data_IF_025793740637
#
_entry.id   IF_025793740637
#
_cell.length_a   1.000
_cell.length_b   1.000
_cell.length_c   1.000
_cell.angle_alpha   90.00
_cell.angle_beta   90.00
_cell.angle_gamma   90.00
#
_symmetry.space_group_name_H-M   'P 1'
#
loop_
_entity.id
_entity.type
_entity.pdbx_description
1 polymer ?
#
# COMPACT_ATOMS: atom_id res chain seq x y z
N UNK A 1 33.29 31.86 60.24
CA UNK A 1 32.91 32.05 58.86
C UNK A 1 33.37 31.52 57.86
N UNK A 2 33.91 30.56 57.85
CA UNK A 2 34.98 29.37 56.70
C UNK A 2 34.09 28.13 56.86
N UNK A 3 32.93 27.47 57.45
CA UNK A 3 32.56 26.29 57.99
C UNK A 3 31.29 26.07 57.09
N UNK A 4 30.62 27.77 56.69
CA UNK A 4 29.14 27.16 56.08
C UNK A 4 28.92 27.65 54.15
N UNK A 5 30.35 28.02 53.86
CA UNK A 5 30.51 27.85 52.27
C UNK A 5 30.88 26.60 52.12
N UNK A 6 31.28 25.82 52.28
CA UNK A 6 31.57 24.21 52.20
C UNK A 6 30.46 23.38 51.92
N UNK A 7 29.34 24.06 52.61
CA UNK A 7 27.85 22.76 52.96
C UNK A 7 27.27 23.50 51.52
N UNK A 8 27.28 24.96 50.91
CA UNK A 8 26.52 25.11 50.10
C UNK A 8 27.22 25.01 48.62
N UNK A 9 28.77 24.97 48.33
CA UNK A 9 29.11 24.01 47.60
C UNK A 9 28.82 22.59 47.13
N UNK A 10 28.61 21.98 48.17
CA UNK A 10 28.49 20.46 48.23
C UNK A 10 26.93 20.34 47.66
N UNK A 11 26.00 21.40 48.08
CA UNK A 11 24.73 21.19 47.44
C UNK A 11 24.21 21.56 45.98
N UNK A 12 25.01 22.36 45.61
CA UNK A 12 24.77 22.60 44.42
C UNK A 12 25.70 21.76 43.19
N UNK A 13 26.87 21.14 43.74
CA UNK A 13 27.30 19.83 43.01
C UNK A 13 26.22 18.83 42.71
N UNK A 14 25.76 18.51 43.80
CA UNK A 14 24.31 17.41 43.73
C UNK A 14 23.27 17.64 42.60
N UNK A 15 22.73 19.03 43.33
CA UNK A 15 21.71 19.33 41.97
C UNK A 15 22.27 19.49 40.30
N UNK A 16 23.29 19.62 40.28
CA UNK A 16 24.12 19.77 39.08
C UNK A 16 24.36 18.34 38.72
N UNK A 17 24.05 17.01 39.54
CA UNK A 17 24.65 15.86 38.81
C UNK A 17 22.90 14.93 38.54
N UNK A 18 21.62 15.92 39.23
CA UNK A 18 20.45 15.74 39.06
C UNK A 18 19.99 16.00 37.23
N UNK A 19 20.64 17.00 37.08
CA UNK A 19 20.53 17.40 35.16
C UNK A 19 20.95 16.21 34.25
N UNK A 20 20.57 15.31 34.54
CA UNK A 20 20.49 13.83 33.85
C UNK A 20 20.45 14.44 32.21
N UNK A 21 21.49 14.49 31.55
CA UNK A 21 21.25 14.21 29.92
C UNK A 21 19.60 13.03 30.09
N UNK A 22 19.18 14.09 29.51
CA UNK A 22 17.64 13.47 28.72
C UNK A 22 18.12 12.33 27.65
N UNK A 23 18.41 11.46 27.87
CA UNK A 23 19.28 10.56 27.03
C UNK A 23 18.05 10.91 25.21
N UNK A 24 18.59 10.79 24.69
CA UNK A 24 18.03 11.09 22.95
C UNK A 24 17.25 9.90 22.55
N UNK A 25 16.18 10.14 23.01
CA UNK A 25 15.51 8.89 22.10
C UNK A 25 15.72 8.27 20.81
N UNK A 26 15.89 6.91 20.34
CA UNK A 26 16.20 6.79 18.80
C UNK A 26 14.90 7.18 18.09
N UNK A 27 15.27 7.79 17.32
CA UNK A 27 14.22 7.91 15.99
C UNK A 27 13.81 6.59 15.06
N UNK A 28 13.00 6.59 14.87
CA UNK A 28 12.85 5.30 13.47
C UNK A 28 12.05 6.35 12.40
N UNK A 29 12.51 6.30 11.06
CA UNK A 29 12.32 6.67 10.09
C UNK A 29 11.56 6.03 9.38
N UNK A 30 10.53 6.19 9.25
CA UNK A 30 9.77 5.46 7.78
C UNK A 30 9.25 6.16 6.74
N UNK A 31 8.96 5.61 6.04
CA UNK A 31 8.46 6.26 4.54
C UNK A 31 7.59 5.30 3.94
N UNK A 32 5.80 5.66 4.08
CA UNK A 32 5.07 4.93 3.15
C UNK A 32 4.76 5.49 2.54
N UNK A 33 3.38 4.99 2.36
CA UNK A 33 1.86 5.83 1.55
C UNK A 33 0.99 6.70 2.67
N UNK A 34 0.56 7.73 2.35
CA UNK A 34 -0.60 8.35 3.12
C UNK A 34 -1.86 7.63 3.93
N UNK A 35 -1.92 7.58 5.27
CA UNK A 35 -2.84 6.98 6.17
C UNK A 35 -2.84 5.69 6.05
N UNK A 36 -1.42 5.28 5.96
CA UNK A 36 -1.08 3.72 5.58
C UNK A 36 -0.75 2.97 7.43
N UNK A 37 -0.80 3.36 8.50
CA UNK A 37 -0.03 3.10 9.82
C UNK A 37 -1.18 4.20 10.93
N UNK A 38 -1.89 3.17 11.37
CA UNK A 38 -2.61 3.66 12.29
C UNK A 38 -1.89 4.59 13.60
N UNK A 39 -2.17 5.85 13.35
CA UNK A 39 -1.21 6.60 14.81
C UNK A 39 -1.36 6.18 16.25
N UNK A 40 -2.33 5.83 16.75
CA UNK A 40 -2.58 5.30 17.59
C UNK A 40 -1.89 3.60 17.88
N UNK A 41 -1.29 2.97 17.02
CA UNK A 41 -0.32 1.82 16.93
C UNK A 41 1.03 2.56 17.44
N UNK A 42 1.14 3.40 16.22
CA UNK A 42 2.41 4.36 15.90
C UNK A 42 3.04 4.79 17.68
N UNK A 43 1.87 5.97 18.34
CA UNK A 43 1.81 5.96 19.74
C UNK A 43 2.08 4.67 20.78
N UNK A 44 1.81 3.66 20.51
CA UNK A 44 2.12 2.29 21.71
C UNK A 44 3.29 1.93 21.22
N UNK A 45 3.53 1.51 19.94
CA UNK A 45 5.36 1.76 19.53
C UNK A 45 6.09 2.48 20.30
N UNK A 46 6.06 3.77 20.78
CA UNK A 46 6.95 4.95 20.48
C UNK A 46 6.53 4.83 22.29
N UNK A 47 6.15 4.13 22.98
CA UNK A 47 5.56 4.03 24.33
C UNK A 47 6.41 2.81 24.97
N UNK A 48 6.36 1.76 24.22
CA UNK A 48 6.68 0.24 24.58
C UNK A 48 8.17 -0.02 24.40
N UNK A 49 8.41 1.21 23.15
CA UNK A 49 10.40 1.13 23.02
C UNK A 49 10.68 2.45 23.11
N UNK A 50 10.20 3.17 23.92
CA UNK A 50 11.09 4.17 24.46
C UNK A 50 11.45 5.25 23.29
N UNK A 51 11.19 4.88 21.66
CA UNK A 51 11.34 5.32 20.97
C UNK A 51 10.88 6.99 20.03
N UNK A 52 10.79 7.41 19.43
CA UNK A 52 10.28 8.35 18.39
C UNK A 52 9.97 7.91 16.97
N UNK A 53 8.84 7.84 16.19
CA UNK A 53 8.73 7.95 15.27
C UNK A 53 8.26 8.86 14.12
N UNK A 54 9.10 8.86 13.31
CA UNK A 54 8.73 9.87 12.41
C UNK A 54 8.59 9.07 10.67
N UNK A 55 7.11 9.78 10.38
CA UNK A 55 6.83 9.21 8.75
C UNK A 55 6.68 10.28 7.99
N UNK A 56 7.83 10.14 7.05
CA UNK A 56 7.35 10.87 4.97
C UNK A 56 6.12 9.73 4.48
N UNK A 57 6.03 10.54 3.74
CA UNK A 57 5.02 9.93 2.62
C UNK A 57 5.20 9.87 1.39
N UNK A 58 4.93 9.17 0.38
CA UNK A 58 5.25 9.12 -0.76
C UNK A 58 3.85 8.78 -1.85
N UNK A 59 3.77 9.21 -3.52
CA UNK A 59 2.49 8.59 -3.83
C UNK A 59 2.51 7.98 -4.71
N UNK A 60 3.62 7.47 -5.30
CA UNK A 60 4.20 6.72 -5.81
C UNK A 60 5.26 5.59 -6.25
N UNK A 61 5.30 3.97 -6.05
CA UNK A 61 6.63 3.64 -5.46
C UNK A 61 7.75 3.87 -6.37
N UNK A 62 7.41 4.77 -7.96
CA UNK A 62 8.51 5.26 -8.72
C UNK A 62 9.50 6.73 -8.15
N UNK A 63 8.25 7.33 -7.53
CA UNK A 63 8.76 8.53 -6.88
C UNK A 63 9.46 8.52 -5.82
N UNK A 64 9.13 7.25 -4.91
CA UNK A 64 10.01 6.62 -3.77
C UNK A 64 11.45 6.25 -3.98
N UNK A 65 11.14 5.13 -4.91
CA UNK A 65 12.57 4.68 -5.33
C UNK A 65 13.47 5.60 -6.39
N UNK A 66 13.05 6.58 -6.69
CA UNK A 66 13.85 7.34 -7.37
C UNK A 66 14.66 8.32 -6.41
N UNK A 67 14.08 9.05 -5.86
CA UNK A 67 14.52 10.10 -4.58
C UNK A 67 15.26 8.62 -3.85
N UNK A 68 15.56 7.77 -3.49
CA UNK A 68 16.68 6.41 -2.92
C UNK A 68 17.39 6.27 -3.41
N UNK A 69 17.36 6.23 -4.85
CA UNK A 69 18.26 6.41 -5.77
C UNK A 69 19.15 7.60 -6.11
N UNK A 70 18.79 8.68 -5.91
CA UNK A 70 19.11 9.94 -5.75
C UNK A 70 19.95 10.45 -4.36
N UNK A 71 20.24 9.30 -3.56
CA UNK A 71 20.68 9.24 -2.44
C UNK A 71 20.10 9.70 -1.46
N UNK A 72 19.22 10.05 -1.15
CA UNK A 72 17.86 10.07 -0.09
C UNK A 72 18.01 8.86 0.41
N UNK A 73 18.92 9.25 2.11
CA UNK A 73 19.19 8.16 2.87
C UNK A 73 18.51 8.63 4.68
N UNK A 74 18.57 7.98 5.73
CA UNK A 74 18.13 8.05 7.05
C UNK A 74 16.78 7.45 6.64
N UNK A 75 16.29 6.89 6.20
CA UNK A 75 14.96 5.68 6.14
C UNK A 75 15.30 4.34 7.18
N UNK A 76 14.45 4.04 8.17
CA UNK A 76 14.40 2.63 8.83
C UNK A 76 13.79 1.37 7.75
N UNK A 77 12.56 1.95 7.47
CA UNK A 77 11.71 0.98 7.20
C UNK A 77 10.61 1.56 5.93
N UNK A 78 10.50 0.70 5.14
CA UNK A 78 9.67 1.38 3.86
C UNK A 78 8.45 0.38 3.91
N UNK A 79 7.29 0.71 2.68
CA UNK A 79 6.36 -0.08 2.37
C UNK A 79 6.49 -0.14 1.03
N UNK A 80 6.81 -1.00 0.11
CA UNK A 80 6.77 -0.79 -1.20
C UNK A 80 5.28 -1.99 -1.81
N UNK A 81 5.38 -1.87 -2.73
CA UNK A 81 5.04 -3.16 -3.41
C UNK A 81 5.96 -3.70 -4.04
N UNK A 82 5.27 -5.02 -3.89
CA UNK A 82 5.80 -6.01 -4.17
C UNK A 82 6.81 -6.57 -5.49
N UNK A 83 6.56 -5.75 -6.67
CA UNK A 83 7.27 -6.01 -7.85
C UNK A 83 8.51 -4.53 -7.72
N UNK A 84 8.25 -3.53 -6.61
CA UNK A 84 8.91 -2.45 -6.47
C UNK A 84 10.14 -3.43 -5.49
N UNK A 85 9.69 -4.16 -4.56
CA UNK A 85 10.63 -4.65 -3.95
C UNK A 85 11.88 -5.46 -4.08
N UNK A 86 11.23 -6.34 -5.56
CA UNK A 86 11.91 -7.37 -6.53
C UNK A 86 13.36 -6.33 -6.99
N UNK A 87 12.55 -5.10 -7.36
CA UNK A 87 13.83 -4.23 -7.88
C UNK A 87 14.83 -3.60 -7.02
N UNK A 88 13.83 -3.33 -6.00
CA UNK A 88 15.24 -2.65 -4.61
C UNK A 88 15.88 -4.18 -4.55
N UNK A 89 15.87 -4.99 -4.20
CA UNK A 89 16.56 -6.42 -4.04
C UNK A 89 17.89 -6.39 -5.01
N UNK A 90 17.50 -6.67 -5.96
CA UNK A 90 18.58 -7.02 -7.28
C UNK A 90 19.06 -5.78 -7.54
N UNK A 91 18.81 -4.38 -6.69
CA UNK A 91 20.30 -3.20 -6.94
C UNK A 91 20.60 -3.06 -5.81
N UNK A 92 20.33 -4.27 -4.91
CA UNK A 92 21.18 -4.76 -3.33
C UNK A 92 21.41 -3.32 -2.68
N UNK A 93 19.85 -2.80 -2.92
CA UNK A 93 19.29 -1.68 -1.65
C UNK A 93 18.45 -2.10 -0.64
N UNK A 94 18.31 -3.27 -0.10
CA UNK A 94 17.43 -3.85 0.68
C UNK A 94 18.83 -4.88 1.54
N UNK A 95 18.33 -4.68 2.83
CA UNK A 95 19.33 -5.69 3.81
C UNK A 95 18.55 -7.24 4.16
N UNK A 96 19.10 -8.42 4.43
CA UNK A 96 18.46 -9.26 4.85
C UNK A 96 17.90 -9.79 5.89
N UNK A 97 16.76 -9.69 6.46
CA UNK A 97 16.41 -9.81 7.46
C UNK A 97 16.44 -10.30 8.53
N UNK A 98 16.81 -9.99 9.90
CA UNK A 98 16.81 -10.84 10.82
C UNK A 98 15.72 -11.85 11.51
N UNK A 99 15.00 -12.46 10.88
CA UNK A 99 14.09 -12.81 11.58
C UNK A 99 13.77 -13.32 13.00
N UNK A 100 14.96 -14.14 13.61
CA UNK A 100 14.73 -14.00 14.87
C UNK A 100 14.03 -12.84 15.96
N UNK A 101 14.06 -11.64 15.10
CA UNK A 101 13.54 -10.53 15.82
C UNK A 101 12.10 -10.29 15.43
N UNK A 102 11.91 -10.93 14.43
CA UNK A 102 10.24 -10.86 13.81
C UNK A 102 9.82 -12.46 14.19
N UNK A 103 9.45 -12.40 15.47
CA UNK A 103 8.86 -13.77 15.61
C UNK A 103 7.21 -14.19 14.79
N UNK A 104 6.60 -12.78 14.84
CA UNK A 104 5.19 -13.01 14.45
C UNK A 104 5.17 -12.91 12.86
N UNK A 105 6.40 -13.20 12.45
CA UNK A 105 6.01 -13.65 11.22
C UNK A 105 5.67 -14.87 10.99
N UNK A 106 5.22 -16.06 12.04
CA UNK A 106 4.41 -16.94 12.55
C UNK A 106 2.91 -16.96 11.92
N UNK A 107 2.36 -16.11 12.40
CA UNK A 107 1.02 -15.71 12.00
C UNK A 107 0.96 -14.99 10.73
N UNK A 108 1.60 -14.66 9.89
CA UNK A 108 1.25 -14.73 8.43
C UNK A 108 0.70 -15.57 7.49
N UNK A 109 -0.95 -15.82 6.76
CA UNK A 109 -1.58 -16.34 6.44
C UNK A 109 -0.54 -17.27 5.08
N UNK A 110 -0.30 -18.46 5.33
CA UNK A 110 0.19 -19.30 4.06
C UNK A 110 -0.10 -19.33 2.92
N UNK A 111 -1.48 -18.92 2.51
CA UNK A 111 -2.15 -18.87 1.29
C UNK A 111 -2.00 -17.69 0.70
N UNK A 112 -1.45 -16.68 1.17
CA UNK A 112 -0.88 -15.35 0.62
C UNK A 112 0.37 -15.52 0.31
N UNK A 113 1.39 -16.39 1.46
CA UNK A 113 2.83 -16.58 0.91
C UNK A 113 2.88 -16.95 -0.45
N UNK A 114 2.14 -17.99 -0.82
CA UNK A 114 2.04 -18.33 -1.99
C UNK A 114 2.64 -17.70 -3.76
N UNK A 115 1.83 -16.68 -3.20
CA UNK A 115 2.23 -14.97 -4.24
C UNK A 115 2.71 -14.15 -3.85
N UNK A 116 3.64 -14.20 -2.51
CA UNK A 116 4.42 -13.37 -2.24
C UNK A 116 5.77 -13.88 -3.10
N UNK A 117 6.45 -12.04 -3.74
CA UNK A 117 7.74 -12.50 -4.15
C UNK A 117 8.70 -12.91 -3.79
N UNK A 118 8.92 -12.38 -1.80
CA UNK A 118 9.76 -13.53 -1.21
C UNK A 118 9.48 -14.16 -0.25
N UNK A 119 9.25 -15.51 -0.92
CA UNK A 119 8.53 -16.87 0.08
C UNK A 119 9.22 -16.96 1.38
N UNK A 120 10.44 -16.89 1.09
CA UNK A 120 11.47 -16.68 2.63
C UNK A 120 11.49 -15.98 3.37
N UNK A 121 10.72 -14.93 3.09
CA UNK A 121 10.63 -13.39 4.08
C UNK A 121 12.44 -12.81 4.49
N UNK A 122 13.16 -13.38 3.20
CA UNK A 122 14.45 -13.21 3.99
C UNK A 122 15.02 -11.43 3.62
N UNK A 123 13.94 -10.49 2.59
CA UNK A 123 14.49 -9.24 2.75
C UNK A 123 12.89 -8.56 2.35
N UNK A 124 11.88 -9.55 2.41
CA UNK A 124 10.62 -8.33 2.59
C UNK A 124 9.64 -9.55 4.07
N UNK A 125 8.48 -8.58 4.10
CA UNK A 125 7.49 -9.34 4.78
C UNK A 125 6.20 -8.79 4.18
N UNK A 126 5.01 -9.60 3.95
CA UNK A 126 4.18 -8.88 3.49
C UNK A 126 3.46 -8.08 4.67
N UNK A 127 3.14 -7.24 4.44
CA UNK A 127 1.98 -5.98 4.81
C UNK A 127 0.35 -5.92 4.34
N UNK A 128 -0.07 -5.74 3.01
CA UNK A 128 -1.62 -5.75 2.93
C UNK A 128 -1.52 -6.11 1.59
N UNK A 129 -2.25 -6.61 1.83
CA UNK A 129 -2.87 -7.21 0.10
C UNK A 129 -4.18 -6.10 -0.07
N UNK A 130 -4.34 -5.72 -1.05
CA UNK A 130 -5.19 -5.17 -2.08
C UNK A 130 -5.88 -5.35 -3.47
N UNK A 131 -6.86 -5.29 -3.62
CA UNK A 131 -7.24 -5.73 -4.90
C UNK A 131 -8.11 -4.45 -5.85
N UNK A 132 -7.87 -4.33 -7.09
CA UNK A 132 -8.09 -3.58 -7.69
C UNK A 132 -9.48 -3.51 -8.29
N UNK A 133 -10.62 -2.09 -7.98
CA UNK A 133 -11.76 -2.76 -8.16
C UNK A 133 -12.58 -1.32 -8.77
N UNK A 134 -13.63 -1.42 -9.58
CA UNK A 134 -14.62 -0.25 -9.54
C UNK A 134 -15.50 -0.16 -8.60
N UNK A 135 -15.57 0.90 -8.25
CA UNK A 135 -16.31 2.04 -7.10
C UNK A 135 -17.08 2.98 -7.98
N UNK A 136 -18.64 2.67 -7.62
CA UNK A 136 -19.79 3.69 -7.61
C UNK A 136 -20.60 3.94 -7.25
N UNK A 137 -21.94 4.95 -7.41
CA UNK A 137 -22.99 5.39 -6.66
C UNK A 137 -23.90 4.69 -7.31
N UNK A 138 -24.26 3.78 -6.14
CA UNK A 138 -25.59 2.78 -6.59
C UNK A 138 -26.84 3.55 -6.95
N UNK A 139 -27.42 4.55 -6.37
CA UNK A 139 -28.08 5.47 -6.78
C UNK A 139 -28.05 6.09 -8.44
N UNK A 140 -27.25 6.39 -8.90
CA UNK A 140 -26.85 6.89 -9.91
C UNK A 140 -26.18 6.41 -10.63
N UNK A 141 -25.94 5.29 -11.14
CA UNK A 141 -25.03 4.05 -12.31
C UNK A 141 -26.46 3.13 -12.32
N UNK A 142 -27.07 3.62 -13.38
CA UNK A 142 -27.93 2.81 -13.23
C UNK A 142 -27.90 1.59 -14.25
N UNK A 143 -28.13 0.14 -14.44
CA UNK A 143 -28.01 -0.96 -15.32
C UNK A 143 -26.35 -1.04 -15.20
N UNK A 144 -25.96 -0.92 -14.11
CA UNK A 144 -24.07 -1.50 -13.89
C UNK A 144 -23.85 -2.86 -13.59
N UNK A 145 -22.98 -3.36 -14.69
CA UNK A 145 -22.46 -4.78 -14.21
C UNK A 145 -20.97 -4.82 -13.94
N UNK A 146 -20.75 -5.99 -13.22
CA UNK A 146 -19.51 -5.98 -12.43
C UNK A 146 -18.27 -6.27 -13.77
N UNK A 147 -17.81 -5.36 -14.54
CA UNK A 147 -16.95 -5.74 -15.72
C UNK A 147 -16.38 -4.18 -16.30
N UNK A 148 -15.05 -4.26 -16.41
CA UNK A 148 -14.31 -3.17 -16.83
C UNK A 148 -14.52 -2.33 -17.90
N UNK A 149 -15.67 -2.89 -18.75
CA UNK A 149 -16.24 -2.73 -19.59
C UNK A 149 -17.09 -1.20 -19.48
N UNK A 150 -17.57 -1.24 -18.09
CA UNK A 150 -18.44 0.40 -17.54
C UNK A 150 -17.92 1.45 -18.08
N UNK A 151 -16.42 0.92 -17.92
CA UNK A 151 -15.51 2.51 -18.42
C UNK A 151 -15.55 3.13 -20.14
N UNK A 152 -16.76 2.03 -20.55
CA UNK A 152 -17.18 2.51 -22.13
C UNK A 152 -18.17 3.17 -22.20
N UNK A 153 -19.27 3.14 -20.52
CA UNK A 153 -20.18 3.77 -20.39
C UNK A 153 -20.49 5.63 -21.16
N UNK A 154 -20.87 5.91 -22.56
CA UNK A 154 -20.73 7.46 -22.61
C UNK A 154 -21.69 7.87 -21.87
N UNK A 155 -22.73 7.41 -21.27
CA UNK A 155 -23.71 8.55 -20.21
C UNK A 155 -23.53 8.83 -19.33
N UNK A 156 -22.36 7.85 -18.63
CA UNK A 156 -21.31 8.58 -17.56
C UNK A 156 -19.85 9.96 -18.06
N UNK A 157 -19.73 9.51 -19.71
CA UNK A 157 -18.80 10.94 -20.00
C UNK A 157 -18.64 11.92 -18.74
N UNK A 158 -17.30 11.84 -18.33
CA UNK A 158 -16.61 13.20 -17.52
C UNK A 158 -17.25 13.02 -16.09
N UNK A 159 -17.64 11.93 -15.98
CA UNK A 159 -17.95 11.30 -14.57
C UNK A 159 -17.35 10.49 -14.15
N UNK A 160 -16.39 9.66 -14.83
CA UNK A 160 -15.44 8.36 -14.57
C UNK A 160 -14.06 8.88 -14.39
N UNK A 161 -13.03 8.27 -13.51
CA UNK A 161 -11.88 7.86 -13.41
C UNK A 161 -10.74 7.03 -13.73
N UNK A 162 -9.95 7.19 -13.78
CA UNK A 162 -9.36 5.77 -13.78
C UNK A 162 -7.56 6.52 -12.94
N UNK A 163 -7.18 5.13 -11.95
CA UNK A 163 -5.90 5.38 -11.84
C UNK A 163 -4.44 5.82 -12.88
N UNK A 164 -3.65 6.87 -12.27
CA UNK A 164 -2.92 7.09 -13.14
C UNK A 164 -1.31 6.61 -12.78
N UNK A 165 -1.45 5.41 -13.49
CA UNK A 165 -0.34 4.42 -13.51
C UNK A 165 -0.52 3.18 -14.49
N UNK A 166 0.63 2.96 -15.11
CA UNK A 166 0.24 2.47 -16.35
C UNK A 166 0.16 1.04 -16.37
N UNK A 167 0.43 0.37 -15.45
CA UNK A 167 -0.08 -1.36 -15.14
C UNK A 167 -1.19 -1.37 -14.96
N UNK A 168 -1.94 -0.59 -14.00
CA UNK A 168 -2.75 -0.49 -13.25
C UNK A 168 -4.30 -0.54 -14.56
N UNK A 169 -3.72 0.13 -15.14
CA UNK A 169 -4.95 1.06 -16.76
C UNK A 169 -4.82 0.06 -17.52
N UNK A 170 -3.68 -0.33 -18.20
CA UNK A 170 -3.33 -0.99 -19.03
C UNK A 170 -3.72 -2.51 -18.57
N UNK A 171 -4.00 -3.03 -17.44
CA UNK A 171 -3.64 -4.02 -16.99
C UNK A 171 -5.02 -4.47 -16.95
N UNK A 172 -5.87 -3.32 -16.68
CA UNK A 172 -7.64 -3.86 -16.70
C UNK A 172 -8.27 -3.76 -18.06
N UNK A 173 -7.43 -3.16 -19.27
CA UNK A 173 -7.86 -3.67 -20.70
C UNK A 173 -7.54 -5.40 -20.86
N UNK A 174 -6.25 -5.49 -20.58
CA UNK A 174 -5.72 -6.51 -20.43
C UNK A 174 -6.92 -7.90 -20.17
N UNK A 175 -7.05 -7.79 -19.05
CA UNK A 175 -7.93 -8.37 -18.16
C UNK A 175 -9.59 -8.05 -19.07
N UNK A 176 -10.29 -7.27 -19.41
CA UNK A 176 -11.32 -7.06 -20.26
C UNK A 176 -11.63 -8.03 -21.32
N UNK A 177 -9.89 -7.48 -22.05
CA UNK A 177 -9.91 -8.60 -23.51
C UNK A 177 -9.35 -10.01 -23.23
N UNK A 178 -9.73 -10.51 -22.08
CA UNK A 178 -9.10 -11.89 -21.46
C UNK A 178 -7.46 -12.60 -21.37
N UNK A 179 -6.87 -10.86 -21.52
CA UNK A 179 -5.28 -11.45 -21.73
C UNK A 179 -4.50 -11.51 -20.18
N UNK A 180 -3.63 -12.08 -20.15
CA UNK A 180 -2.69 -11.76 -18.86
C UNK A 180 -1.75 -10.59 -18.78
N UNK A 181 -2.00 -9.87 -17.24
CA UNK A 181 -1.89 -8.76 -16.64
C UNK A 181 0.20 -8.20 -17.37
N UNK A 182 0.72 -9.15 -17.33
CA UNK A 182 1.85 -9.86 -17.24
C UNK A 182 2.60 -9.85 -19.02
N UNK A 183 1.08 -9.97 -19.94
CA UNK A 183 2.03 -10.05 -21.76
C UNK A 183 3.11 -9.42 -21.55
N UNK A 184 3.65 -9.95 -23.05
CA UNK A 184 4.79 -9.47 -23.62
C UNK A 184 3.90 -9.19 -25.11
N UNK A 185 3.16 -9.80 -25.49
CA UNK A 185 3.06 -9.81 -27.30
C UNK A 185 2.53 -8.70 -27.56
N UNK A 186 3.18 -7.91 -28.32
CA UNK A 186 2.83 -6.65 -28.90
C UNK A 186 1.52 -6.45 -29.10
N UNK A 187 0.74 -7.39 -29.89
CA UNK A 187 -0.54 -7.63 -30.17
C UNK A 187 -1.56 -7.40 -29.96
N UNK A 188 -1.48 -8.23 -28.46
CA UNK A 188 -2.07 -7.91 -27.21
C UNK A 188 -1.79 -6.43 -26.43
N UNK A 189 -1.14 -6.25 -26.34
CA UNK A 189 -0.60 -4.58 -25.76
C UNK A 189 -1.34 -3.92 -26.75
N UNK A 190 -1.50 -3.52 -28.59
CA UNK A 190 -1.66 -2.65 -29.13
C UNK A 190 -3.09 -2.73 -29.06
N UNK A 191 -3.78 -3.96 -28.78
CA UNK A 191 -5.42 -4.00 -28.35
C UNK A 191 -5.71 -3.41 -26.89
N UNK A 192 -5.29 -3.75 -26.02
CA UNK A 192 -5.46 -3.06 -25.23
C UNK A 192 -5.09 -1.72 -24.74
N UNK A 193 -4.13 -1.03 -25.95
CA UNK A 193 -4.05 0.09 -25.74
C UNK A 193 -5.02 0.81 -26.70
N UNK A 194 -5.83 0.43 -27.49
CA UNK A 194 -6.99 0.57 -28.37
C UNK A 194 -7.99 0.61 -27.44
N UNK A 195 -8.63 -0.15 -26.65
CA UNK A 195 -9.28 -0.44 -25.16
C UNK A 195 -9.44 0.86 -24.27
N UNK A 196 -7.84 1.46 -23.74
CA UNK A 196 -7.90 2.64 -23.14
C UNK A 196 -8.24 3.35 -23.63
N UNK A 197 -7.91 3.80 -24.96
CA UNK A 197 -8.24 4.94 -26.06
C UNK A 197 -9.73 5.40 -25.85
N UNK A 198 -10.23 4.30 -25.98
CA UNK A 198 -11.55 4.22 -26.49
C UNK A 198 -12.51 4.63 -25.07
N UNK A 199 -12.21 4.02 -23.59
CA UNK A 199 -12.27 4.31 -22.36
C UNK A 199 -12.01 5.92 -21.79
N UNK A 200 -10.47 6.20 -22.27
CA UNK A 200 -10.41 7.84 -21.90
C UNK A 200 -11.30 8.64 -22.61
N UNK A 201 -12.26 8.29 -23.72
CA UNK A 201 -13.05 9.79 -24.31
C UNK A 201 -13.91 10.36 -23.18
N UNK A 202 -14.36 8.68 -21.93
CA UNK A 202 -15.27 9.08 -21.70
C UNK A 202 -14.81 8.93 -19.97
N UNK A 203 -13.16 9.42 -19.88
CA UNK A 203 -13.11 9.80 -18.27
C UNK A 203 -13.11 11.32 -18.14
N UNK A 204 -13.04 11.21 -17.13
CA UNK A 204 -12.96 12.93 -16.67
C UNK A 204 -11.22 13.14 -16.30
N UNK A 205 -10.48 11.85 -15.91
CA UNK A 205 -9.09 11.99 -15.82
C UNK A 205 -8.66 10.91 -15.49
N UNK A 206 -7.23 10.67 -15.46
CA UNK A 206 -6.48 9.67 -14.82
C UNK A 206 -5.91 10.69 -13.48
N UNK A 207 -5.68 9.71 -12.68
CA UNK A 207 -5.38 10.48 -11.47
C UNK A 207 -5.52 9.53 -10.01
N UNK A 208 -4.89 9.83 -8.72
CA UNK A 208 -4.25 8.36 -7.57
C UNK A 208 -5.21 8.63 -6.37
N UNK A 209 -5.67 10.21 -5.91
CA UNK A 209 -5.69 10.67 -4.80
C UNK A 209 -7.17 11.14 -4.56
N UNK A 210 -7.75 12.01 -5.79
CA UNK A 210 -8.60 12.42 -5.81
C UNK A 210 -10.33 12.04 -5.88
N UNK A 211 -10.23 10.10 -6.68
CA UNK A 211 -11.36 9.47 -7.27
C UNK A 211 -11.82 8.82 -5.69
N UNK A 212 -11.26 9.11 -4.54
CA UNK A 212 -12.12 8.55 -3.38
C UNK A 212 -12.99 9.83 -2.55
N UNK A 213 -12.30 10.95 -2.67
CA UNK A 213 -13.37 12.38 -2.56
C UNK A 213 -14.14 12.75 -3.26
N UNK A 214 -14.20 12.49 -4.77
CA UNK A 214 -15.00 12.68 -5.86
C UNK A 214 -15.76 11.37 -5.72
N UNK A 215 -15.35 10.46 -5.59
CA UNK A 215 -16.58 9.47 -5.63
C UNK A 215 -17.83 9.58 -4.27
N UNK A 216 -17.28 9.85 -3.03
CA UNK A 216 -17.92 10.12 -2.07
C UNK A 216 -18.38 11.87 -2.11
N UNK A 217 -18.23 12.84 -2.57
CA UNK A 217 -19.49 13.88 -3.01
C UNK A 217 -19.76 13.92 -4.28
N UNK A 218 -20.01 12.84 -4.45
CA UNK A 218 -20.46 12.39 -6.21
C UNK A 218 -20.31 13.51 -7.35
N UNK A 219 -18.92 14.14 -7.48
CA UNK A 219 -17.92 14.07 -8.45
C UNK A 219 -17.90 13.37 -9.52
N UNK A 220 -17.72 12.21 -9.07
CA UNK A 220 -17.71 10.61 -9.78
C UNK A 220 -18.52 10.03 -9.39
N UNK A 221 -19.24 9.26 -10.85
CA UNK A 221 -20.30 8.07 -10.68
C UNK A 221 -19.33 6.85 -10.39
N UNK A 222 -18.25 6.58 -10.75
CA UNK A 222 -17.94 5.07 -11.39
C UNK A 222 -16.26 5.72 -11.61
N UNK A 223 -15.67 4.99 -11.01
CA UNK A 223 -14.11 5.13 -10.36
C UNK A 223 -13.39 3.85 -10.56
N UNK A 224 -12.12 3.27 -11.13
CA UNK A 224 -11.20 2.86 -10.85
C UNK A 224 -10.34 3.16 -9.77
N UNK A 225 -10.16 2.25 -9.08
CA UNK A 225 -9.55 1.89 -7.64
C UNK A 225 -8.96 0.95 -6.76
N UNK A 226 -8.28 1.24 -5.50
CA UNK A 226 -7.88 0.42 -4.84
C UNK A 226 -8.90 0.11 -4.00
N UNK A 227 -9.15 -1.46 -3.30
CA UNK A 227 -10.43 -1.83 -2.78
C UNK A 227 -10.46 -1.21 -0.97
N UNK A 228 -9.11 -0.76 -0.65
CA UNK A 228 -9.27 -0.29 0.66
C UNK A 228 -9.70 1.22 0.60
N UNK A 229 -9.30 1.76 -0.48
CA UNK A 229 -9.57 3.33 -0.51
C UNK A 229 -11.15 3.40 -0.90
N UNK A 230 -11.72 2.23 -1.52
CA UNK A 230 -13.14 2.49 -2.26
C UNK A 230 -13.74 2.15 -0.52
N UNK A 231 -13.41 1.42 0.06
CA UNK A 231 -14.35 0.94 1.56
C UNK A 231 -14.01 1.97 2.18
N UNK A 232 -12.85 2.31 2.41
CA UNK A 232 -13.13 3.99 3.42
C UNK A 232 -13.97 4.79 2.98
N UNK A 233 -14.30 5.40 1.36
CA UNK A 233 -15.36 6.03 1.50
C UNK A 233 -16.64 5.74 1.71
N UNK A 234 -16.74 4.09 1.32
CA UNK A 234 -18.12 3.64 1.56
C UNK A 234 -18.46 3.40 3.60
N UNK A 235 -17.44 3.29 4.18
CA UNK A 235 -17.69 3.44 5.25
C UNK A 235 -18.45 4.85 5.57
N UNK A 236 -18.31 5.74 4.83
CA UNK A 236 -18.91 7.34 4.94
C UNK A 236 -20.29 7.61 4.40
N UNK A 237 -19.81 6.73 3.25
CA UNK A 237 -21.05 6.72 2.19
C UNK A 237 -21.85 5.81 1.64
N UNK A 238 -22.64 5.01 2.41
CA UNK A 238 -23.68 3.57 1.80
C UNK A 238 -23.68 3.33 0.34
N UNK A 239 -24.62 4.50 -0.21
CA UNK A 239 -24.85 4.60 -1.78
C UNK A 239 -23.66 4.06 -2.52
N UNK A 240 -22.16 3.97 -2.08
CA UNK A 240 -20.93 3.89 -2.62
C UNK A 240 -21.01 2.25 -2.78
N UNK A 241 -21.18 1.61 -4.05
CA UNK A 241 -20.78 0.14 -3.76
C UNK A 241 -19.79 -0.11 -4.36
N UNK A 242 -19.06 -1.20 -4.25
CA UNK A 242 -17.38 -2.05 -4.93
C UNK A 242 -17.88 -3.05 -5.99
N UNK A 243 -16.91 -3.11 -6.45
CA UNK A 243 -17.24 -4.19 -7.48
C UNK A 243 -15.87 -4.94 -8.07
N UNK A 244 -15.42 -6.63 -7.42
CA UNK A 244 -14.21 -6.91 -8.26
C UNK A 244 -14.87 -6.73 -10.18
N UNK A 245 -14.65 -6.40 -10.46
CA UNK A 245 -15.15 -7.15 -12.42
C UNK A 245 -15.12 -8.50 -12.44
N UNK A 246 -15.72 -9.30 -13.51
CA UNK A 246 -16.33 -10.19 -13.56
C UNK A 246 -14.76 -11.38 -14.68
N UNK A 247 -13.89 -10.24 -14.94
CA UNK A 247 -12.89 -10.49 -16.15
C UNK A 247 -11.66 -11.18 -15.48
N UNK A 248 -11.35 -10.60 -13.95
CA UNK A 248 -10.71 -10.48 -13.11
C UNK A 248 -10.15 -9.49 -13.10
N UNK A 249 -8.99 -9.27 -11.75
CA UNK A 249 -8.76 -7.68 -11.84
C UNK A 249 -7.05 -8.27 -11.16
N UNK A 250 -6.42 -7.05 -10.77
CA UNK A 250 -5.02 -7.17 -10.69
C UNK A 250 -5.18 -7.44 -8.36
N UNK A 251 -3.77 -8.31 -8.22
CA UNK A 251 -4.39 -8.23 -6.82
C UNK A 251 -2.80 -7.70 -6.42
N UNK A 252 -2.72 -7.28 -5.68
CA UNK A 252 -1.18 -6.53 -5.07
C UNK A 252 -1.06 -6.86 -3.60
N UNK A 253 0.56 -6.80 -3.51
CA UNK A 253 0.87 -6.96 -2.05
C UNK A 253 1.94 -5.65 -1.99
N UNK A 254 1.71 -4.86 -0.76
CA UNK A 254 3.03 -4.10 -0.54
C UNK A 254 3.52 -4.92 0.75
N UNK A 255 5.03 -4.97 0.96
CA UNK A 255 5.80 -5.04 1.63
C UNK A 255 6.73 -4.57 2.84
N UNK A 256 6.60 -5.26 4.15
CA UNK A 256 7.44 -4.28 5.11
C UNK A 256 9.57 -4.67 4.78
N UNK A 257 10.00 -3.36 4.00
CA UNK A 257 11.39 -3.76 3.97
C UNK A 257 12.36 -2.16 4.65
N UNK A 258 13.55 -3.68 4.88
CA UNK A 258 14.48 -2.48 5.65
C UNK A 258 16.09 -1.99 4.69
N UNK A 259 15.86 -0.55 4.17
CA UNK A 259 16.80 -0.30 3.59
C UNK A 259 18.23 -0.85 3.84
N UNK A 260 19.17 -0.99 2.99
CA UNK A 260 20.50 -1.46 2.95
C UNK A 260 21.35 -0.31 4.18
N UNK A 261 20.91 0.86 4.22
CA UNK A 261 21.74 1.55 5.11
C UNK A 261 20.65 2.34 6.17
N UNK A 262 19.74 1.56 6.44
CA UNK A 262 19.15 1.79 7.74
C UNK A 262 19.69 2.17 8.93
N UNK A 263 19.86 3.13 9.82
CA UNK A 263 20.48 3.90 10.40
C UNK A 263 20.05 3.26 12.18
N UNK A 264 18.73 3.20 12.09
CA UNK A 264 18.02 1.80 13.26
C UNK A 264 17.16 0.86 12.98
N UNK A 265 18.28 -0.38 12.02
CA UNK A 265 17.45 -1.80 11.83
C UNK A 265 16.90 -2.63 12.91
N UNK A 266 17.52 -2.74 13.96
CA UNK A 266 16.65 -3.43 15.32
C UNK A 266 15.52 -2.96 15.73
N UNK A 267 15.78 -1.23 15.19
CA UNK A 267 14.30 -0.94 16.15
C UNK A 267 13.57 -1.20 14.79
N UNK A 268 13.60 -1.22 13.60
CA UNK A 268 12.60 -1.64 12.41
C UNK A 268 12.02 -3.04 12.27
N UNK A 269 13.18 -3.93 12.82
CA UNK A 269 12.40 -5.25 12.97
C UNK A 269 11.57 -5.34 14.37
N UNK A 270 11.64 -4.47 14.82
CA UNK A 270 11.30 -4.70 16.21
C UNK A 270 9.56 -3.70 15.41
N UNK A 271 9.63 -2.57 14.86
CA UNK A 271 7.94 -2.33 14.43
C UNK A 271 7.37 -2.99 13.20
N UNK A 272 8.44 -4.12 12.37
CA UNK A 272 7.41 -5.28 11.34
C UNK A 272 6.82 -6.15 12.76
N UNK A 273 7.68 -6.93 13.39
CA UNK A 273 7.10 -7.85 14.80
C UNK A 273 6.44 -7.14 15.24
N UNK A 274 5.72 -5.52 15.58
CA UNK A 274 4.74 -4.97 16.29
C UNK A 274 3.44 -4.84 15.16
N UNK A 275 3.70 -4.56 14.00
CA UNK A 275 2.66 -4.74 13.47
C UNK A 275 2.20 -6.20 13.20
N UNK A 276 3.33 -7.28 13.03
CA UNK A 276 2.64 -8.67 12.85
C UNK A 276 2.25 -9.38 13.85
N UNK A 277 1.67 -8.62 15.12
CA UNK A 277 0.83 -9.14 16.45
C UNK A 277 -0.66 -9.03 15.84
N UNK A 278 -1.19 -10.21 16.41
CA UNK A 278 -2.61 -10.34 15.43
C UNK A 278 -3.40 -9.37 16.28
N UNK A 279 -3.24 -8.62 17.28
CA UNK A 279 -3.77 -7.41 17.42
C UNK A 279 -3.90 -6.37 16.75
N UNK A 280 -2.38 -5.88 16.43
CA UNK A 280 -2.13 -4.63 15.41
C UNK A 280 -2.36 -4.82 14.32
N UNK A 281 -2.67 -5.98 13.83
CA UNK A 281 -2.54 -6.45 12.46
C UNK A 281 -4.64 -6.36 11.96
N UNK A 282 -4.94 -6.40 13.33
CA UNK A 282 -6.50 -6.67 13.30
C UNK A 282 -7.19 -4.73 13.12
N UNK A 283 -6.31 -4.31 13.99
CA UNK A 283 -6.70 -2.52 13.95
C UNK A 283 -5.72 -1.93 12.97
N UNK A 284 -5.33 -2.62 12.22
CA UNK A 284 -4.70 -2.45 10.87
C UNK A 284 -5.70 -2.46 9.48
N UNK A 285 -6.41 -3.62 9.62
CA UNK A 285 -7.19 -3.98 8.57
C UNK A 285 -8.11 -2.74 8.72
N UNK A 286 -8.86 -2.94 10.11
CA UNK A 286 -10.09 -2.06 10.44
C UNK A 286 -9.68 -0.78 9.82
N UNK A 287 -8.93 -0.17 10.11
CA UNK A 287 -8.61 0.94 10.06
C UNK A 287 -8.01 1.67 8.67
N UNK A 288 -7.29 0.57 7.98
CA UNK A 288 -6.88 0.85 6.32
C UNK A 288 -7.67 0.58 5.16
N UNK A 289 -8.43 -0.81 5.73
CA UNK A 289 -9.51 -1.47 5.07
C UNK A 289 -8.93 -2.48 3.69
N UNK A 290 -7.26 -2.14 4.00
CA UNK A 290 -6.19 -3.35 3.58
C UNK A 290 -6.51 -4.64 4.36
N UNK A 291 -6.58 -5.95 3.73
CA UNK A 291 -6.47 -6.71 4.69
C UNK A 291 -4.71 -7.16 4.79
N UNK A 292 -4.48 -7.08 6.04
CA UNK A 292 -3.19 -7.31 6.76
C UNK A 292 -3.28 -9.28 6.74
N UNK A 293 -2.72 -9.87 5.80
CA UNK A 293 -3.08 -11.24 5.75
C UNK A 293 -1.89 -11.70 6.84
N UNK A 294 -2.46 -12.04 7.69
CA UNK A 294 -2.24 -12.18 9.24
C UNK A 294 -3.49 -13.29 10.07
N UNK A 295 -2.91 -14.61 9.52
CA UNK A 295 -4.24 -15.61 9.94
C UNK A 295 -4.88 -15.76 11.51
N UNK A 296 -4.02 -15.60 12.46
CA UNK A 296 -4.46 -15.28 13.94
C UNK A 296 -5.67 -13.84 14.39
N UNK A 297 -5.21 -12.66 13.04
CA UNK A 297 -5.75 -11.38 13.62
C UNK A 297 -7.50 -11.40 12.39
N UNK A 298 -7.59 -12.43 11.40
CA UNK A 298 -8.87 -12.58 11.17
C UNK A 298 -10.34 -12.94 12.54
N UNK A 299 -9.82 -13.77 13.14
CA UNK A 299 -10.61 -13.75 14.15
C UNK A 299 -11.07 -12.57 15.30
N UNK A 300 -10.37 -11.59 15.32
CA UNK A 300 -10.06 -10.73 16.14
C UNK A 300 -11.05 -9.63 15.04
N UNK A 301 -11.47 -9.20 14.11
CA UNK A 301 -11.94 -8.45 12.93
C UNK A 301 -13.42 -8.43 13.67
N UNK A 302 -13.93 -7.03 12.59
CA UNK A 302 -15.48 -7.20 13.19
C UNK A 302 -16.25 -8.18 12.46
N UNK A 303 -17.75 -8.57 12.69
CA UNK A 303 -18.17 -9.56 11.84
C UNK A 303 -18.40 -8.59 10.36
N UNK A 304 -18.66 -7.55 10.14
CA UNK A 304 -18.72 -6.57 8.88
C UNK A 304 -17.68 -6.84 7.70
N UNK A 305 -16.34 -6.54 8.40
CA UNK A 305 -15.31 -6.61 7.87
C UNK A 305 -14.63 -8.06 7.81
N UNK A 306 -14.81 -9.37 8.20
CA UNK A 306 -14.66 -10.46 8.36
C UNK A 306 -15.67 -11.10 7.52
N UNK A 307 -16.70 -10.55 7.00
CA UNK A 307 -18.32 -10.86 6.26
C UNK A 307 -17.74 -10.48 4.99
N UNK A 308 -17.34 -9.58 4.37
CA UNK A 308 -16.71 -8.86 3.11
C UNK A 308 -16.38 -9.32 2.10
N UNK A 309 -16.87 -9.55 0.90
CA UNK A 309 -16.20 -10.24 0.09
C UNK A 309 -15.26 -9.54 -0.72
N UNK A 310 -14.91 -8.61 -0.43
CA UNK A 310 -14.14 -7.26 -0.92
C UNK A 310 -12.89 -7.47 -0.36
N UNK A 311 -12.93 -7.96 0.65
CA UNK A 311 -11.43 -8.13 1.83
C UNK A 311 -11.40 -9.90 1.99
N UNK A 312 -12.11 -10.38 1.94
CA UNK A 312 -12.15 -12.14 2.35
C UNK A 312 -13.47 -12.65 0.54
N UNK A 313 -12.75 -12.20 -0.66
CA UNK A 313 -12.94 -12.65 -1.91
C UNK A 313 -13.23 -14.18 -2.00
N UNK A 314 -14.67 -14.44 -2.05
CA UNK A 314 -14.79 -15.94 -2.90
C UNK A 314 -13.57 -16.86 -3.56
N UNK A 315 -13.54 -18.14 -3.67
CA UNK A 315 -12.55 -18.28 -4.18
C UNK A 315 -12.41 -18.66 -5.63
N UNK A 316 -13.49 -18.50 -6.19
CA UNK A 316 -13.87 -18.38 -7.78
C UNK A 316 -13.58 -16.32 -8.52
N UNK A 317 -13.31 -15.82 -7.29
CA UNK A 317 -12.96 -14.19 -7.52
C UNK A 317 -11.65 -14.47 -7.60
N UNK A 318 -10.78 -15.09 -6.62
CA UNK A 318 -9.54 -15.16 -6.24
C UNK A 318 -8.73 -16.17 -7.47
N UNK A 319 -9.25 -16.94 -8.08
CA UNK A 319 -8.84 -17.64 -9.22
C UNK A 319 -8.84 -16.70 -10.57
N UNK A 320 -9.30 -15.66 -10.90
CA UNK A 320 -9.41 -14.86 -11.91
C UNK A 320 -8.41 -13.77 -11.90
N UNK A 321 -7.86 -13.14 -10.47
CA UNK A 321 -7.10 -12.26 -9.91
C UNK A 321 -5.50 -12.70 -9.96
N UNK A 322 -5.04 -11.83 -10.50
CA UNK A 322 -3.54 -11.51 -11.09
C UNK A 322 -2.63 -10.36 -10.86
N UNK A 323 -1.06 -11.26 -10.41
CA UNK A 323 -0.43 -10.13 -9.45
C UNK A 323 0.56 -9.34 -10.53
N UNK A 324 1.34 -8.30 -10.34
CA UNK A 324 2.17 -7.69 -11.64
C UNK A 324 3.48 -8.64 -11.06
N UNK A 325 4.09 -9.02 -12.87
CA UNK A 325 5.39 -9.34 -12.24
C UNK A 325 6.15 -8.03 -12.65
N UNK A 326 7.47 -7.98 -12.20
CA UNK A 326 8.25 -7.36 -12.69
C UNK A 326 8.67 -8.03 -14.09
N UNK A 327 8.77 -6.94 -15.29
CA UNK A 327 8.99 -7.15 -16.29
C UNK A 327 10.61 -7.09 -16.60
N UNK A 328 11.01 -6.73 -16.14
CA UNK A 328 12.20 -6.00 -16.85
C UNK A 328 12.40 -4.87 -17.45
N UNK A 329 13.51 -4.99 -18.41
CA UNK A 329 13.25 -3.99 -19.55
C UNK A 329 12.43 -4.09 -20.11
N UNK A 330 11.59 -5.33 -20.29
CA UNK A 330 10.32 -5.17 -21.15
C UNK A 330 9.01 -4.19 -20.40
N UNK A 331 9.66 -3.66 -19.64
CA UNK A 331 8.75 -2.64 -18.61
C UNK A 331 8.78 -1.45 -19.50
N UNK A 332 9.80 -1.27 -20.64
CA UNK A 332 9.36 -0.26 -21.41
C UNK A 332 8.64 0.11 -22.58
N UNK A 333 8.26 -1.74 -23.01
CA UNK A 333 6.88 -1.64 -23.69
C UNK A 333 5.74 -0.97 -23.06
N UNK A 334 5.45 -0.80 -21.55
CA UNK A 334 4.00 -0.13 -21.09
C UNK A 334 4.38 0.93 -20.77
N UNK A 335 5.36 1.49 -20.38
CA UNK A 335 6.01 3.01 -20.39
C UNK A 335 5.34 3.97 -21.69
N UNK A 336 6.24 2.91 -22.92
CA UNK A 336 5.95 3.65 -23.74
C UNK A 336 3.97 3.69 -24.29
N UNK A 337 3.15 2.86 -24.30
CA UNK A 337 2.37 2.57 -24.58
C UNK A 337 1.32 3.64 -23.67
N UNK A 338 1.48 3.66 -22.52
CA UNK A 338 1.46 4.55 -21.98
C UNK A 338 1.08 6.15 -21.85
N UNK A 339 2.27 6.60 -22.53
CA UNK A 339 2.68 7.76 -23.29
C UNK A 339 2.07 8.02 -24.25
N UNK A 340 1.85 7.30 -25.36
CA UNK A 340 0.92 7.31 -26.48
C UNK A 340 -0.40 7.22 -25.62
N UNK A 341 -0.92 6.87 -25.21
CA UNK A 341 -2.11 7.19 -24.14
C UNK A 341 -2.53 8.35 -24.02
N UNK A 342 -1.42 8.55 -22.72
CA UNK A 342 -1.42 10.35 -22.44
C UNK A 342 -1.64 11.41 -23.53
N UNK A 343 -0.57 10.88 -24.61
CA UNK A 343 -0.58 11.87 -25.87
C UNK A 343 -1.92 12.46 -26.76
N UNK A 344 -2.46 10.70 -27.02
CA UNK A 344 -3.22 10.65 -27.74
C UNK A 344 -4.47 11.40 -27.24
N UNK A 345 -5.41 12.38 -28.22
CA UNK A 345 -6.90 12.43 -27.87
C UNK A 345 -7.99 11.86 -28.24
#
# INVERSE_FOLDING_TARGET
MKKQTWAALGLAAALAALCGCAEKKPVLHIYTWSDYIKPELVAQFERENNCKVVIDTYDSNESMYAKLKAGATGYDLLFPSSYMVKIMHEQGMLQKLNLDLIPNRANIDPDYMKLAFDPTMDHSIPYTVTITCLGYLGSKVENFEPTWGMLDRADLKGRMTMLNDHREVIGCALKYLRYSLNTLDDGQLAEAKEVVLRWKKNLAKFENEQYKNGLASGEFLLVHGYSGDLMLVQSENPDIQIAVPKEGSQINFDDMVIPAGAPQPELAHKMINFILAPQSAAELTEFIYFLCPNLPSYALLSEEIRSDPILFPPAEVIAKLETLADLGENNAKYTKIWDEIKAGE
#
